data_IF_190251901069
#
_entry.id   IF_190251901069
#
_cell.length_a   1.000
_cell.length_b   1.000
_cell.length_c   1.000
_cell.angle_alpha   90.00
_cell.angle_beta   90.00
_cell.angle_gamma   90.00
#
_symmetry.space_group_name_H-M   'P 1'
#
loop_
_entity.id
_entity.type
_entity.pdbx_description
1 polymer ?
#
# COMPACT_ATOMS: atom_id res chain seq x y z
N UNK A 1 22.42 -12.88 9.58
CA UNK A 1 22.93 -11.77 10.12
C UNK A 1 22.80 -10.68 8.75
N UNK A 2 21.28 -10.46 8.93
CA UNK A 2 21.30 -9.36 7.53
C UNK A 2 21.54 -7.82 8.00
N UNK A 3 22.37 -7.10 7.15
CA UNK A 3 22.30 -5.72 6.98
C UNK A 3 21.51 -5.19 6.31
N UNK A 4 20.76 -4.07 7.46
CA UNK A 4 20.07 -3.26 7.15
C UNK A 4 20.24 -2.13 5.66
N UNK A 5 20.46 -2.45 4.40
CA UNK A 5 20.95 -1.48 3.93
C UNK A 5 20.95 -0.01 3.54
N UNK A 6 21.32 1.08 3.07
CA UNK A 6 20.70 2.45 3.79
C UNK A 6 19.42 3.13 2.63
N UNK A 7 19.05 3.54 3.12
CA UNK A 7 17.70 4.69 2.67
C UNK A 7 17.92 5.20 1.02
N UNK A 8 17.31 5.45 0.58
CA UNK A 8 16.80 5.91 -0.80
C UNK A 8 15.95 6.88 -0.47
N UNK A 9 16.04 8.48 -0.38
CA UNK A 9 14.44 9.54 -0.70
C UNK A 9 13.87 8.99 -1.95
N UNK A 10 12.74 8.33 -2.35
CA UNK A 10 12.13 8.80 -3.35
C UNK A 10 11.34 9.92 -3.44
N UNK A 11 11.75 11.12 -4.54
CA UNK A 11 11.16 11.99 -4.78
C UNK A 11 9.60 11.84 -5.36
N UNK A 12 9.36 12.15 -4.69
CA UNK A 12 7.74 12.44 -5.58
C UNK A 12 7.45 13.15 -6.62
N UNK A 13 6.43 12.95 -7.77
CA UNK A 13 7.20 13.80 -8.89
C UNK A 13 6.73 15.16 -9.05
N UNK A 14 7.53 16.23 -8.85
CA UNK A 14 6.60 17.47 -8.91
C UNK A 14 6.45 17.82 -10.39
N UNK A 15 4.54 18.21 -9.86
CA UNK A 15 4.21 18.37 -11.49
C UNK A 15 4.95 19.90 -11.95
N UNK A 16 4.94 19.81 -13.32
CA UNK A 16 5.93 20.82 -14.42
C UNK A 16 5.26 20.27 -15.76
N UNK A 17 3.71 21.64 -15.81
CA UNK A 17 2.98 21.47 -17.62
C UNK A 17 3.89 22.00 -18.21
N UNK A 18 3.60 21.29 -19.29
CA UNK A 18 4.39 21.70 -20.65
C UNK A 18 3.08 21.34 -21.47
N UNK A 19 2.89 22.05 -21.88
CA UNK A 19 1.67 21.71 -23.17
C UNK A 19 2.72 22.12 -24.37
N UNK A 20 1.97 20.93 -25.00
CA UNK A 20 2.14 20.46 -26.60
C UNK A 20 1.57 19.59 -27.14
N UNK A 21 0.56 20.38 -28.28
CA UNK A 21 -0.41 18.98 -29.23
C UNK A 21 0.35 18.30 -30.31
N UNK A 22 -0.84 18.00 -30.83
CA UNK A 22 -0.32 16.37 -30.53
C UNK A 22 0.43 15.83 -32.66
N UNK A 23 1.09 14.78 -32.17
CA UNK A 23 0.96 13.91 -33.55
C UNK A 23 0.86 12.48 -33.26
N UNK A 24 0.12 11.66 -34.06
CA UNK A 24 -0.08 10.71 -34.21
C UNK A 24 1.14 9.70 -33.84
N UNK A 25 1.46 9.11 -32.59
CA UNK A 25 2.22 8.02 -32.65
C UNK A 25 1.66 6.74 -32.32
N UNK A 26 1.93 5.63 -33.23
CA UNK A 26 1.35 4.36 -33.16
C UNK A 26 2.23 3.82 -31.42
N UNK A 27 1.47 3.81 -31.00
CA UNK A 27 2.55 3.57 -29.68
C UNK A 27 2.82 2.33 -29.43
N UNK A 28 4.40 2.42 -29.46
CA UNK A 28 5.01 1.12 -28.68
C UNK A 28 4.72 1.01 -27.74
N UNK A 29 3.64 0.37 -26.82
CA UNK A 29 3.84 -0.18 -25.62
C UNK A 29 4.92 -0.70 -25.21
N UNK A 30 5.74 0.13 -24.27
CA UNK A 30 7.33 -0.42 -23.70
C UNK A 30 6.78 -1.24 -22.71
N UNK A 31 7.61 -2.37 -22.96
CA UNK A 31 7.26 -3.62 -21.77
C UNK A 31 7.66 -3.27 -20.40
N UNK A 32 7.60 -2.19 -19.92
CA UNK A 32 8.36 -2.12 -18.93
C UNK A 32 6.80 -1.24 -17.96
N UNK A 33 5.56 -1.09 -18.75
CA UNK A 33 4.23 -0.68 -17.86
C UNK A 33 3.54 -2.37 -17.65
N UNK A 34 3.95 -3.05 -18.78
CA UNK A 34 3.10 -4.30 -18.19
C UNK A 34 3.47 -5.76 -17.03
N UNK A 35 4.31 -5.01 -16.28
CA UNK A 35 5.20 -5.46 -15.32
C UNK A 35 5.00 -4.76 -14.40
N UNK A 36 4.52 -3.62 -14.11
CA UNK A 36 3.89 -2.88 -12.79
C UNK A 36 3.20 -3.80 -11.36
N UNK A 37 4.00 -3.40 -10.77
CA UNK A 37 2.76 -4.09 -9.75
C UNK A 37 1.80 -3.33 -8.68
N UNK A 38 2.09 -1.97 -9.54
CA UNK A 38 1.50 -0.92 -8.43
C UNK A 38 -0.07 -1.07 -8.91
N UNK A 39 -0.77 -1.49 -7.62
CA UNK A 39 -2.19 -1.59 -8.07
C UNK A 39 -2.42 -3.07 -7.51
N UNK A 40 -1.34 -3.87 -7.04
CA UNK A 40 -1.79 -5.16 -6.49
C UNK A 40 -1.68 -5.29 -5.73
N UNK A 41 -1.76 -6.81 -4.88
CA UNK A 41 -1.52 -7.07 -3.41
C UNK A 41 -0.29 -8.07 -3.52
N UNK A 42 0.54 -7.76 -2.27
CA UNK A 42 1.07 -8.94 -2.33
C UNK A 42 1.37 -9.53 -0.88
N UNK A 43 0.81 -11.00 -0.94
CA UNK A 43 0.59 -11.83 -0.05
C UNK A 43 1.44 -12.28 0.50
N UNK A 44 2.03 -12.48 2.10
CA UNK A 44 2.84 -13.01 2.61
C UNK A 44 2.60 -14.73 2.27
N UNK A 45 4.07 -15.47 1.82
CA UNK A 45 4.04 -16.92 2.04
C UNK A 45 4.55 -17.19 3.58
N UNK A 46 4.53 -18.56 4.07
CA UNK A 46 4.98 -18.55 5.36
C UNK A 46 6.62 -18.94 4.97
N UNK A 47 6.95 -18.92 4.00
CA UNK A 47 8.82 -18.66 3.83
C UNK A 47 9.56 -17.65 4.01
N UNK A 48 8.33 -16.73 4.16
CA UNK A 48 8.85 -14.75 4.27
C UNK A 48 10.26 -14.47 4.86
N UNK A 49 10.37 -15.49 6.29
CA UNK A 49 11.28 -14.76 6.76
C UNK A 49 11.92 -13.99 7.75
N UNK A 50 10.53 -13.29 7.94
CA UNK A 50 10.79 -11.95 8.19
C UNK A 50 9.42 -11.76 9.11
N UNK A 51 9.76 -11.65 10.80
CA UNK A 51 8.26 -12.24 11.29
C UNK A 51 7.12 -10.66 11.14
N UNK A 52 7.93 -9.54 10.83
CA UNK A 52 7.02 -8.55 10.36
C UNK A 52 5.78 -8.28 9.89
N UNK A 53 6.23 -9.19 8.65
CA UNK A 53 5.59 -9.65 7.43
C UNK A 53 5.12 -10.87 7.17
N UNK A 54 4.87 -11.75 8.78
CA UNK A 54 4.03 -12.98 8.64
C UNK A 54 2.61 -12.72 8.63
N UNK A 55 2.05 -13.42 7.53
CA UNK A 55 0.51 -13.49 7.23
C UNK A 55 -0.20 -12.23 6.86
N UNK A 56 0.97 -11.20 6.16
CA UNK A 56 0.83 -9.63 5.94
C UNK A 56 0.17 -10.18 4.49
N UNK A 57 -0.62 -8.98 4.43
CA UNK A 57 -1.18 -8.35 3.17
C UNK A 57 -0.73 -6.59 2.68
N UNK A 58 -0.03 -6.86 1.50
CA UNK A 58 0.69 -5.51 1.30
C UNK A 58 0.21 -4.78 -0.22
N UNK A 59 -0.62 -3.79 0.13
CA UNK A 59 -1.17 -3.17 -1.11
C UNK A 59 0.09 -1.74 -1.59
N UNK A 60 0.39 -2.55 -3.20
CA UNK A 60 1.26 -2.23 -4.05
C UNK A 60 1.25 -0.17 -4.45
N UNK A 61 1.30 0.68 -3.73
CA UNK A 61 0.84 2.28 -4.18
C UNK A 61 1.92 2.44 -5.37
N UNK A 62 3.44 2.05 -5.43
CA UNK A 62 4.27 2.74 -6.66
C UNK A 62 5.30 0.86 -6.89
N UNK A 63 5.72 1.40 -8.07
CA UNK A 63 6.32 0.19 -8.38
C UNK A 63 6.92 0.69 -9.52
N UNK A 64 8.55 0.24 -9.83
CA UNK A 64 9.58 0.39 -11.06
C UNK A 64 10.70 -0.05 -10.82
N UNK A 65 11.21 -1.29 -11.72
CA UNK A 65 12.56 -2.06 -11.19
C UNK A 65 13.14 -1.18 -11.31
N UNK A 66 13.50 -0.12 -11.56
CA UNK A 66 14.41 0.69 -11.92
C UNK A 66 14.76 1.32 -10.33
N UNK A 67 13.37 2.00 -9.93
CA UNK A 67 13.47 2.89 -8.93
C UNK A 67 12.72 1.97 -7.14
N UNK A 68 12.73 1.15 -7.24
CA UNK A 68 12.19 0.17 -6.44
C UNK A 68 10.43 0.06 -6.34
N UNK A 69 10.21 -0.16 -4.87
CA UNK A 69 8.57 -0.17 -4.51
C UNK A 69 8.39 0.27 -3.57
N UNK A 70 6.82 0.04 -3.26
CA UNK A 70 6.30 1.12 -1.76
C UNK A 70 4.92 0.52 -1.82
N UNK A 71 4.48 -0.21 -1.01
CA UNK A 71 3.08 -0.37 -0.33
C UNK A 71 3.31 -0.28 1.24
N UNK A 72 1.96 -0.62 0.98
CA UNK A 72 0.92 -0.68 2.79
C UNK A 72 0.65 -1.53 2.97
N UNK A 73 1.10 -2.06 4.44
CA UNK A 73 0.73 -3.40 5.05
C UNK A 73 -1.15 -2.99 5.71
N UNK A 74 -1.88 -3.68 5.23
CA UNK A 74 -3.47 -4.20 5.47
C UNK A 74 -3.94 -4.76 6.25
N UNK A 75 -3.22 -5.38 7.16
CA UNK A 75 -3.82 -6.14 8.20
C UNK A 75 -3.13 -6.12 9.52
N UNK A 76 -2.11 -5.39 9.75
CA UNK A 76 -1.51 -5.44 11.13
C UNK A 76 -2.16 -3.81 12.07
N UNK A 77 -2.49 -3.83 12.85
CA UNK A 77 -2.86 -2.66 13.59
C UNK A 77 -1.83 -2.38 14.32
N UNK A 78 -1.67 -1.02 14.39
CA UNK A 78 -0.99 -0.64 15.65
C UNK A 78 -1.50 -0.25 17.00
N UNK A 79 -0.75 -0.73 18.25
CA UNK A 79 -1.39 -0.71 19.17
C UNK A 79 -1.07 1.12 19.85
N UNK A 80 -1.72 0.95 20.67
CA UNK A 80 -1.67 2.24 21.61
C UNK A 80 -1.64 3.45 20.69
N UNK A 81 -2.00 3.36 19.62
CA UNK A 81 -2.59 4.75 18.71
C UNK A 81 -3.76 4.79 18.29
N UNK A 82 -4.20 5.97 19.10
CA UNK A 82 -5.81 5.89 19.48
C UNK A 82 -6.04 7.67 18.12
N UNK A 83 -7.09 7.52 17.08
CA UNK A 83 -7.09 8.72 15.98
C UNK A 83 -7.37 9.40 16.34
N UNK A 84 -8.24 9.74 17.68
CA UNK A 84 -8.53 11.17 18.36
C UNK A 84 -7.41 11.54 19.08
N UNK A 85 -6.53 10.85 19.96
CA UNK A 85 -5.26 11.51 20.25
C UNK A 85 -4.47 12.04 19.20
N UNK A 86 -4.19 11.45 17.97
CA UNK A 86 -3.92 11.40 16.62
C UNK A 86 -4.21 12.88 16.26
N UNK A 87 -5.29 13.40 16.39
CA UNK A 87 -6.27 14.54 15.64
C UNK A 87 -5.97 16.00 16.39
N UNK A 88 -5.53 15.48 17.81
CA UNK A 88 -5.82 16.17 18.69
C UNK A 88 -3.75 16.92 18.81
N UNK A 89 -3.16 15.82 18.19
CA UNK A 89 -1.25 16.13 18.38
C UNK A 89 -1.64 17.16 16.74
N UNK A 90 -2.16 16.78 15.86
CA UNK A 90 -2.46 17.16 14.96
C UNK A 90 -2.61 18.75 14.44
N UNK A 91 -3.68 19.20 15.71
CA UNK A 91 -4.34 20.19 16.30
C UNK A 91 -5.83 20.25 15.21
N UNK A 92 -6.48 19.04 14.65
CA UNK A 92 -7.82 19.00 14.17
C UNK A 92 -8.61 19.22 15.30
N UNK A 93 -9.41 20.22 15.14
CA UNK A 93 -10.89 20.35 16.52
C UNK A 93 -12.49 19.87 16.01
N UNK A 94 -12.36 19.72 14.65
CA UNK A 94 -13.89 19.30 13.85
C UNK A 94 -13.32 18.17 13.76
N UNK A 95 -14.11 17.47 14.74
CA UNK A 95 -14.39 15.91 14.46
C UNK A 95 -15.95 15.45 14.82
N UNK A 96 -16.56 15.04 13.62
CA UNK A 96 -17.75 14.54 13.01
C UNK A 96 -17.84 12.88 13.60
N UNK A 97 -16.13 12.32 13.29
CA UNK A 97 -15.82 10.96 13.05
C UNK A 97 -14.47 10.90 13.92
N UNK A 98 -14.76 10.16 15.28
CA UNK A 98 -13.62 9.90 16.38
C UNK A 98 -12.99 8.65 16.41
N UNK A 99 -13.36 7.64 15.61
CA UNK A 99 -13.17 6.49 15.57
C UNK A 99 -12.45 5.82 14.43
N UNK A 100 -11.34 5.59 14.01
CA UNK A 100 -10.90 5.53 12.62
C UNK A 100 -9.61 4.31 13.00
N UNK A 101 -9.41 3.52 12.65
CA UNK A 101 -8.63 2.16 12.70
C UNK A 101 -7.31 2.61 12.12
N UNK A 102 -6.35 2.73 13.25
CA UNK A 102 -4.91 2.82 12.23
C UNK A 102 -4.04 2.01 12.74
N UNK A 103 -3.48 1.75 10.91
CA UNK A 103 -2.97 0.67 11.18
C UNK A 103 -1.21 0.30 10.74
N UNK A 104 -0.51 -0.27 10.52
CA UNK A 104 0.96 -0.04 10.53
C UNK A 104 1.01 -0.78 9.21
N UNK A 105 1.26 0.70 8.35
CA UNK A 105 1.78 0.58 6.79
C UNK A 105 3.22 0.03 6.36
N UNK A 106 3.93 -0.23 7.73
CA UNK A 106 5.19 -0.40 7.79
C UNK A 106 6.58 0.14 7.97
N UNK A 107 7.22 -0.89 7.78
CA UNK A 107 8.89 -0.50 8.82
C UNK A 107 9.52 1.25 8.53
N UNK A 108 9.09 1.30 6.96
CA UNK A 108 9.86 3.00 7.12
C UNK A 108 9.12 4.39 7.73
N UNK A 109 9.71 4.96 7.52
CA UNK A 109 8.73 6.17 8.35
C UNK A 109 7.81 6.30 9.19
N UNK A 110 8.06 5.43 10.28
CA UNK A 110 6.73 5.08 11.18
C UNK A 110 6.19 5.92 11.77
N UNK A 111 6.13 7.30 11.49
CA UNK A 111 5.70 8.36 12.20
C UNK A 111 4.31 9.17 11.29
N UNK A 112 4.83 8.97 9.88
CA UNK A 112 4.00 9.47 8.74
C UNK A 112 2.95 8.76 8.49
N UNK A 113 2.00 9.68 8.57
CA UNK A 113 0.40 8.99 7.76
C UNK A 113 0.41 8.55 6.16
N UNK A 114 -0.27 7.80 5.70
CA UNK A 114 -1.32 7.39 4.62
C UNK A 114 -1.96 6.95 4.72
N UNK A 115 -2.51 7.57 3.40
CA UNK A 115 -4.55 7.01 3.52
C UNK A 115 -4.96 6.40 2.23
N UNK A 116 -4.94 5.44 1.97
CA UNK A 116 -5.66 5.15 0.85
C UNK A 116 -6.91 5.27 0.89
N UNK A 117 -7.82 5.44 0.07
CA UNK A 117 -9.29 6.19 -0.84
C UNK A 117 -9.83 5.55 -1.71
N UNK A 118 -11.01 5.68 -2.01
CA UNK A 118 -11.23 5.64 -2.93
C UNK A 118 -11.70 7.25 -3.57
N UNK A 119 -11.98 6.64 -5.01
CA UNK A 119 -11.54 8.07 -6.24
C UNK A 119 -12.79 8.85 -5.98
N UNK A 120 -13.73 8.78 -5.42
CA UNK A 120 -14.61 9.23 -5.22
C UNK A 120 -14.45 11.39 -4.51
N UNK A 121 -13.17 11.23 -3.81
CA UNK A 121 -12.67 12.44 -3.02
C UNK A 121 -11.44 12.77 -4.21
N UNK A 122 -11.37 14.02 -4.03
CA UNK A 122 -10.21 14.61 -5.19
C UNK A 122 -9.40 15.31 -3.94
N UNK A 123 -8.05 15.50 -4.08
CA UNK A 123 -7.22 16.26 -3.29
C UNK A 123 -6.44 16.60 -4.24
N UNK A 124 -5.60 17.57 -4.42
CA UNK A 124 -4.25 18.21 -5.11
C UNK A 124 -2.96 17.06 -4.86
N UNK A 125 -3.14 16.15 -3.34
CA UNK A 125 -2.10 15.77 -2.89
C UNK A 125 -2.17 14.24 -3.21
N UNK A 126 -3.82 14.18 -4.07
CA UNK A 126 -4.15 12.42 -4.44
C UNK A 126 -2.82 11.80 -5.39
N UNK A 127 -2.54 10.82 -5.10
CA UNK A 127 -1.27 9.85 -6.36
C UNK A 127 -2.71 9.16 -6.88
N UNK A 128 -3.64 8.53 -8.38
CA UNK A 128 -3.66 7.17 -7.85
C UNK A 128 -3.01 5.97 -8.15
N UNK A 129 -3.40 5.21 -7.80
CA UNK A 129 -2.48 3.64 -7.65
C UNK A 129 -3.39 2.99 -8.71
N UNK A 130 -4.38 3.03 -8.80
CA UNK A 130 -5.43 2.08 -9.23
C UNK A 130 -6.74 2.83 -9.94
N UNK A 131 -7.73 2.48 -10.93
CA UNK A 131 -8.89 2.97 -11.40
C UNK A 131 -9.96 3.65 -9.97
N UNK A 132 -9.95 2.76 -8.92
CA UNK A 132 -10.75 2.79 -7.52
C UNK A 132 -10.46 3.27 -6.21
N UNK A 133 -8.66 3.23 -6.29
CA UNK A 133 -8.20 3.79 -5.63
C UNK A 133 -6.71 4.69 -5.80
N UNK A 134 -6.70 5.63 -4.55
CA UNK A 134 -6.13 6.55 -4.77
C UNK A 134 -4.89 6.82 -3.57
N UNK A 135 -3.99 7.22 -3.15
CA UNK A 135 -2.79 7.27 -2.13
C UNK A 135 -2.80 9.06 -1.67
N UNK A 136 -2.95 8.92 -0.37
CA UNK A 136 -2.96 10.94 0.07
C UNK A 136 -2.21 10.91 1.32
N UNK A 137 -1.33 11.18 1.41
CA UNK A 137 -0.52 11.77 2.65
C UNK A 137 -0.40 13.35 3.15
N UNK A 138 -1.41 13.95 2.62
CA UNK A 138 -1.09 15.45 3.45
C UNK A 138 -2.27 15.32 4.69
N UNK A 139 -2.36 16.26 5.48
CA UNK A 139 -3.34 16.65 6.57
C UNK A 139 -4.68 17.44 6.31
N UNK A 140 -4.50 17.44 4.99
CA UNK A 140 -6.07 18.05 4.67
C UNK A 140 -7.17 16.46 4.51
N UNK A 141 -6.82 15.45 4.09
CA UNK A 141 -7.60 14.84 3.78
C UNK A 141 -7.89 13.72 5.43
N UNK A 142 -7.20 13.92 6.38
CA UNK A 142 -7.45 13.72 7.89
C UNK A 142 -8.05 15.15 7.89
N UNK A 143 -8.55 16.06 8.01
CA UNK A 143 -9.49 17.13 8.51
C UNK A 143 -10.63 16.67 7.49
N UNK A 144 -10.60 16.24 6.16
CA UNK A 144 -11.90 15.96 5.80
C UNK A 144 -12.57 14.93 6.45
N UNK A 145 -11.81 14.05 6.48
CA UNK A 145 -12.33 12.57 6.97
C UNK A 145 -12.67 12.59 8.67
N UNK A 146 -12.13 13.34 9.44
CA UNK A 146 -12.34 14.07 10.74
C UNK A 146 -13.85 14.69 10.79
N UNK A 147 -13.56 15.48 9.90
CA UNK A 147 -15.11 16.09 9.36
C UNK A 147 -16.58 15.94 9.00
N UNK A 148 -16.51 14.69 8.29
CA UNK A 148 -17.03 13.42 8.01
C UNK A 148 -17.12 13.91 6.42
N UNK A 149 -16.55 14.72 5.56
CA UNK A 149 -16.75 14.90 4.25
C UNK A 149 -15.48 14.33 3.78
N UNK A 150 -15.02 13.09 4.37
CA UNK A 150 -13.88 12.46 3.21
C UNK A 150 -14.70 11.81 2.53
N UNK A 151 -13.29 10.23 1.92
CA UNK A 151 -13.42 9.81 0.87
C UNK A 151 -14.59 8.64 1.74
N UNK A 152 -15.61 8.03 0.49
CA UNK A 152 -16.43 7.09 1.13
C UNK A 152 -16.10 5.91 1.52
N UNK A 153 -15.10 5.26 1.40
CA UNK A 153 -13.88 4.27 1.78
C UNK A 153 -12.65 4.71 1.99
N UNK A 154 -12.15 4.70 3.20
CA UNK A 154 -10.47 4.87 3.73
C UNK A 154 -9.86 4.13 4.42
N UNK A 155 -8.55 4.33 4.01
CA UNK A 155 -7.72 2.96 5.06
C UNK A 155 -6.47 4.12 5.80
N UNK A 156 -6.21 3.97 7.08
CA UNK A 156 -5.22 5.45 7.58
C UNK A 156 -4.13 3.99 8.22
N UNK A 157 -2.92 4.50 7.46
CA UNK A 157 -1.62 3.85 7.88
C UNK A 157 -0.87 4.80 8.45
N UNK A 158 0.64 4.07 9.37
CA UNK A 158 1.31 5.12 9.81
C UNK A 158 2.33 4.14 8.83
N UNK A 159 3.25 4.62 8.24
CA UNK A 159 4.72 4.22 7.72
C UNK A 159 4.28 3.48 6.00
N UNK A 160 5.46 2.69 6.27
CA UNK A 160 5.43 1.92 4.70
C UNK A 160 6.33 0.88 4.56
N UNK A 161 5.61 -0.17 3.46
CA UNK A 161 6.98 -1.33 3.17
C UNK A 161 7.79 -0.65 1.85
N UNK A 162 9.05 -0.19 2.00
CA UNK A 162 9.88 -0.16 0.78
C UNK A 162 10.68 -1.36 0.26
N UNK A 163 11.29 -1.04 -1.08
CA UNK A 163 11.73 -2.19 -1.70
C UNK A 163 13.08 -1.17 -2.21
N UNK A 164 14.13 -1.60 -2.26
CA UNK A 164 15.34 -1.41 -3.42
C UNK A 164 14.96 -1.84 -4.34
N UNK A 165 15.32 -1.02 -5.75
CA UNK A 165 15.36 -1.61 -7.27
C UNK A 165 15.62 -2.97 -7.05
N UNK A 166 14.98 -4.23 -7.79
CA UNK A 166 14.89 -5.60 -7.66
C UNK A 166 15.00 -6.31 -6.70
N UNK A 167 14.41 -5.77 -5.74
CA UNK A 167 14.66 -6.44 -4.49
C UNK A 167 13.64 -7.64 -4.30
N UNK A 168 12.10 -6.81 -4.81
CA UNK A 168 11.32 -7.15 -4.27
C UNK A 168 10.84 -8.07 -5.40
N UNK A 169 11.39 -7.95 -6.73
CA UNK A 169 11.20 -9.30 -8.07
C UNK A 169 12.27 -10.20 -7.18
N UNK A 170 13.33 -10.35 -6.65
CA UNK A 170 14.35 -11.58 -5.71
C UNK A 170 13.33 -11.83 -4.86
N UNK A 171 12.55 -11.42 -4.16
CA UNK A 171 11.92 -11.59 -3.25
C UNK A 171 10.54 -13.16 -3.79
N UNK A 172 9.96 -12.42 -4.53
CA UNK A 172 8.93 -12.89 -4.99
C UNK A 172 9.65 -14.19 -5.74
N UNK A 173 10.76 -14.48 -6.78
CA UNK A 173 11.20 -15.50 -7.10
C UNK A 173 11.83 -16.38 -5.71
N UNK A 174 11.94 -15.90 -5.12
CA UNK A 174 12.39 -16.77 -3.39
C UNK A 174 11.02 -17.22 -3.03
N UNK A 175 9.72 -17.04 -3.45
CA UNK A 175 8.72 -17.71 -2.83
C UNK A 175 8.42 -16.66 -1.79
N UNK A 176 8.69 -15.46 -1.50
CA UNK A 176 8.07 -14.73 -0.45
C UNK A 176 6.94 -14.12 -0.55
N UNK A 177 6.55 -13.76 -1.44
CA UNK A 177 5.13 -13.35 -1.70
C UNK A 177 4.37 -13.85 -2.98
N UNK A 178 2.93 -14.08 -3.01
CA UNK A 178 2.30 -14.29 -3.77
C UNK A 178 1.74 -12.73 -4.49
N UNK A 179 1.40 -12.60 -5.77
CA UNK A 179 1.02 -11.40 -6.34
C UNK A 179 -0.30 -12.08 -6.56
N UNK A 180 -1.11 -11.06 -6.09
CA UNK A 180 -3.11 -11.26 -6.28
C UNK A 180 -3.50 -9.96 -6.68
N UNK A 181 -4.59 -10.07 -7.76
CA UNK A 181 -5.15 -8.37 -8.24
C UNK A 181 -5.42 -7.68 -6.92
N UNK A 182 -5.70 -6.52 -6.72
CA UNK A 182 -5.87 -5.25 -5.79
C UNK A 182 -7.54 -4.85 -5.63
N UNK A 183 -7.83 -6.04 -5.01
CA UNK A 183 -9.04 -5.97 -5.17
C UNK A 183 -9.76 -4.95 -3.88
N UNK A 184 -10.51 -3.70 -3.87
CA UNK A 184 -10.56 -2.97 -3.01
C UNK A 184 -11.82 -3.59 -1.82
N UNK A 185 -12.63 -4.46 -2.23
CA UNK A 185 -13.32 -5.20 -0.95
C UNK A 185 -12.22 -5.79 -0.46
N UNK A 186 -10.49 -6.46 -0.69
CA UNK A 186 -10.27 -6.75 0.35
C UNK A 186 -9.18 -5.38 1.00
N UNK A 187 -9.02 -4.47 0.42
CA UNK A 187 -8.51 -3.47 0.85
C UNK A 187 -9.24 -2.75 1.52
N UNK A 188 -10.29 -2.28 1.52
CA UNK A 188 -11.24 -1.60 2.60
C UNK A 188 -12.01 -2.44 3.38
N UNK A 189 -13.06 -3.11 2.89
CA UNK A 189 -14.23 -4.11 3.55
C UNK A 189 -13.72 -5.17 4.07
N UNK A 190 -12.50 -6.11 4.23
CA UNK A 190 -12.16 -6.88 4.55
C UNK A 190 -11.87 -6.91 6.05
N UNK A 191 -12.17 -8.08 7.04
CA UNK A 191 -11.71 -7.98 8.07
C UNK A 191 -10.17 -7.85 8.53
N UNK A 192 -9.66 -7.15 9.05
CA UNK A 192 -8.16 -7.01 9.27
C UNK A 192 -7.20 -8.41 9.66
N UNK A 193 -8.04 -9.47 10.20
CA UNK A 193 -7.67 -10.78 10.81
C UNK A 193 -7.87 -11.91 9.81
N UNK A 194 -8.94 -11.58 8.67
CA UNK A 194 -9.34 -12.15 7.60
C UNK A 194 -8.77 -11.92 6.10
N UNK A 195 -8.29 -10.76 6.31
CA UNK A 195 -7.79 -9.79 4.77
C UNK A 195 -6.45 -11.27 4.26
N UNK A 196 -5.58 -11.71 4.85
CA UNK A 196 -4.76 -12.97 4.56
C UNK A 196 -6.00 -14.26 3.78
N UNK A 197 -6.55 -14.63 4.99
CA UNK A 197 -7.02 -15.69 3.81
C UNK A 197 -8.19 -15.01 2.51
N UNK A 198 -8.53 -14.06 3.09
CA UNK A 198 -9.54 -13.48 1.69
C UNK A 198 -8.43 -13.24 0.29
N UNK A 199 -7.46 -12.82 0.36
CA UNK A 199 -6.10 -12.64 -0.73
C UNK A 199 -5.75 -13.94 -0.88
N UNK A 200 -6.17 -15.05 -0.24
CA UNK A 200 -5.54 -16.11 -0.62
C UNK A 200 -6.47 -16.77 -1.39
N UNK A 201 -7.94 -17.32 -1.15
CA UNK A 201 -9.13 -17.33 -1.51
C UNK A 201 -9.48 -16.85 -2.96
N UNK A 202 -9.05 -15.37 -2.83
CA UNK A 202 -9.28 -14.75 -4.39
C UNK A 202 -8.25 -15.20 -5.65
N UNK A 203 -7.19 -15.64 -5.21
CA UNK A 203 -6.46 -16.89 -6.10
C UNK A 203 -6.69 -18.33 -6.26
N UNK A 204 -7.72 -18.75 -5.63
CA UNK A 204 -8.36 -19.81 -5.26
C UNK A 204 -7.56 -20.82 -4.36
N UNK A 205 -6.43 -20.38 -3.68
CA UNK A 205 -5.18 -21.04 -2.93
C UNK A 205 -6.19 -21.06 -1.32
N UNK A 206 -6.29 -22.17 -0.59
CA UNK A 206 -6.26 -22.17 0.33
C UNK A 206 -5.06 -22.62 1.46
N UNK A 207 -4.76 -22.01 2.79
CA UNK A 207 -4.11 -21.42 3.32
C UNK A 207 -3.06 -22.88 4.54
N UNK A 208 -4.20 -23.90 4.21
CA UNK A 208 -3.77 -25.19 4.44
C UNK A 208 -3.33 -25.78 3.10
N UNK A 209 -2.94 -25.43 2.41
CA UNK A 209 -2.17 -25.82 0.82
C UNK A 209 -0.81 -24.88 0.84
N UNK A 210 -0.74 -24.06 1.90
CA UNK A 210 0.96 -23.47 1.86
C UNK A 210 1.70 -24.06 2.78
N UNK A 211 2.48 -24.91 2.28
CA UNK A 211 3.63 -25.78 2.97
C UNK A 211 4.94 -24.29 3.23
N UNK A 212 5.28 -24.41 4.74
CA UNK A 212 6.60 -23.74 5.10
C UNK A 212 8.30 -24.64 4.34
N UNK A 213 7.79 -25.35 3.89
CA UNK A 213 8.57 -26.16 3.35
C UNK A 213 8.80 -25.67 1.62
N UNK A 214 9.52 -24.77 1.09
CA UNK A 214 9.80 -24.85 -0.29
C UNK A 214 9.93 -25.83 -1.14
N UNK A 215 8.98 -26.03 -2.06
CA UNK A 215 9.49 -27.52 -2.82
C UNK A 215 10.71 -27.38 -3.62
N UNK A 216 11.62 -28.32 -2.88
CA UNK A 216 13.03 -28.31 -4.12
C UNK A 216 12.40 -29.57 -5.55
N UNK A 217 11.80 -28.77 -6.70
CA UNK A 217 12.12 -29.56 -7.70
C UNK A 217 13.18 -29.59 -8.40
#
# INVERSE_FOLDING_TARGET
>A
MGKALPYVELPLPSSELALVRPACYFFLMTDTEALSLKGRLLVAMPTIGDERFERTVIYMCAHSHEKGAMGLVLNKPVDGVDFRELLDQLKITEVAIDKLPVQYGGPVEKTRGFILHTTDYKSDGASAVSEEISLTATLDILRDIAAGCGPDRHFLALGYAGWAPGQLEDEIKANGWLVADGDAGIVFDSAIDAKWDHALASMGISASNLSSSGGRA
#
